data_IF_388397828845
#
_entry.id   IF_388397828845
#
_cell.length_a   1.000
_cell.length_b   1.000
_cell.length_c   1.000
_cell.angle_alpha   90.00
_cell.angle_beta   90.00
_cell.angle_gamma   90.00
#
_symmetry.space_group_name_H-M   'P 1'
#
loop_
_entity.id
_entity.type
_entity.pdbx_description
1 polymer ?
#
# COMPACT_ATOMS: atom_id res chain seq x y z
N UNK A 1 -9.99 -15.78 -11.12
CA UNK A 1 -8.55 -16.13 -10.89
C UNK A 1 -8.12 -14.81 -11.32
N UNK A 2 -7.45 -14.30 -10.65
CA UNK A 2 -6.89 -12.73 -10.90
C UNK A 2 -5.55 -12.34 -11.22
N UNK A 3 -5.31 -12.31 -12.78
CA UNK A 3 -3.68 -11.90 -13.09
C UNK A 3 -2.78 -11.15 -12.24
N UNK A 4 -1.92 -11.44 -11.75
CA UNK A 4 -0.80 -10.64 -11.30
C UNK A 4 -0.27 -9.56 -12.38
N UNK A 5 -0.52 -8.37 -12.66
CA UNK A 5 0.21 -7.97 -13.90
C UNK A 5 1.76 -7.17 -13.51
N UNK A 6 2.27 -8.57 -13.98
CA UNK A 6 4.04 -8.60 -13.84
C UNK A 6 4.18 -6.74 -14.45
N UNK A 7 5.01 -6.11 -13.68
CA UNK A 7 5.71 -4.83 -14.16
C UNK A 7 6.51 -4.90 -15.89
N UNK A 8 6.80 -6.45 -15.90
CA UNK A 8 7.66 -6.23 -17.47
C UNK A 8 5.80 -5.71 -18.64
N UNK A 9 4.61 -5.80 -18.41
CA UNK A 9 3.38 -5.73 -18.57
C UNK A 9 3.23 -4.70 -19.37
N UNK A 10 3.55 -3.66 -18.40
CA UNK A 10 3.01 -2.41 -18.58
C UNK A 10 3.63 -1.89 -19.73
N UNK A 11 5.08 -1.93 -19.75
CA UNK A 11 5.99 -0.87 -20.60
C UNK A 11 5.76 -1.81 -21.83
N UNK A 12 5.90 -3.09 -21.95
CA UNK A 12 5.35 -3.35 -23.35
C UNK A 12 3.78 -3.08 -24.10
N UNK A 13 3.32 -2.91 -23.35
CA UNK A 13 1.49 -2.47 -23.36
C UNK A 13 1.57 -1.18 -23.94
N UNK A 14 2.46 -0.28 -22.88
CA UNK A 14 2.69 1.01 -23.70
C UNK A 14 3.19 1.13 -24.84
N UNK A 15 4.14 0.38 -24.82
CA UNK A 15 5.29 0.36 -26.08
C UNK A 15 4.10 0.24 -27.65
N UNK A 16 3.73 -1.05 -27.50
CA UNK A 16 2.74 -1.66 -28.41
C UNK A 16 1.40 -0.50 -28.82
N UNK A 17 1.26 0.20 -27.98
CA UNK A 17 0.06 1.22 -28.15
C UNK A 17 0.80 2.74 -28.93
N UNK A 18 1.67 2.98 -28.70
CA UNK A 18 2.97 3.74 -29.17
C UNK A 18 3.11 3.56 -30.70
N UNK A 19 3.51 2.22 -30.58
CA UNK A 19 3.47 1.37 -32.20
C UNK A 19 2.33 1.54 -32.84
N UNK A 20 1.18 1.39 -32.35
CA UNK A 20 0.01 1.92 -33.34
C UNK A 20 -0.18 3.13 -33.05
N UNK A 21 0.17 4.06 -32.80
CA UNK A 21 -0.36 5.72 -33.13
C UNK A 21 0.97 5.92 -34.18
N UNK A 22 1.98 5.24 -34.17
CA UNK A 22 3.57 5.76 -34.92
C UNK A 22 2.72 4.71 -35.99
N UNK A 23 2.33 3.57 -36.39
CA UNK A 23 1.82 3.33 -38.04
C UNK A 23 0.51 4.28 -38.31
N UNK A 24 -0.53 4.44 -37.73
CA UNK A 24 -2.27 5.07 -37.74
C UNK A 24 -2.23 6.06 -36.56
N UNK A 25 -1.79 7.51 -36.85
CA UNK A 25 -1.63 8.53 -35.83
C UNK A 25 -3.16 8.84 -35.86
N UNK A 26 -4.03 8.65 -36.81
CA UNK A 26 -5.67 8.64 -36.67
C UNK A 26 -6.39 7.35 -36.32
N UNK A 27 -6.18 6.81 -35.48
CA UNK A 27 -6.66 5.52 -35.12
C UNK A 27 -7.66 5.90 -33.88
N UNK A 28 -8.69 5.43 -33.97
CA UNK A 28 -9.45 6.13 -32.61
C UNK A 28 -9.33 4.91 -31.55
N UNK A 29 -8.79 6.17 -30.08
CA UNK A 29 -8.86 6.11 -29.05
C UNK A 29 -9.39 4.92 -28.21
N UNK A 30 -10.58 5.39 -28.82
CA UNK A 30 -11.82 4.05 -27.80
C UNK A 30 -11.56 2.76 -28.69
N UNK A 31 -10.83 2.57 -29.79
CA UNK A 31 -10.82 0.87 -30.15
C UNK A 31 -9.76 0.51 -29.58
N UNK A 32 -8.53 1.64 -29.70
CA UNK A 32 -7.63 0.84 -28.82
C UNK A 32 -7.67 0.68 -27.17
N UNK A 33 -8.19 1.56 -26.78
CA UNK A 33 -8.79 1.31 -25.16
C UNK A 33 -9.67 -0.16 -24.91
N UNK A 34 -10.57 -0.43 -26.04
CA UNK A 34 -10.99 -1.89 -25.48
C UNK A 34 -10.21 -2.84 -26.18
N UNK A 35 -9.16 -2.71 -27.24
CA UNK A 35 -8.41 -3.69 -27.36
C UNK A 35 -6.77 -4.07 -26.58
N UNK A 36 -6.77 -3.25 -25.72
CA UNK A 36 -6.07 -3.26 -24.58
C UNK A 36 -6.80 -3.55 -23.37
N UNK A 37 -7.23 -3.12 -22.89
CA UNK A 37 -8.56 -3.67 -21.55
C UNK A 37 -7.94 -2.16 -20.66
N UNK A 38 -8.00 -0.84 -21.37
CA UNK A 38 -7.24 0.56 -20.81
C UNK A 38 -8.49 1.35 -20.86
N UNK A 39 -8.51 2.60 -19.75
CA UNK A 39 -9.40 3.34 -20.05
C UNK A 39 -9.22 3.81 -21.12
N UNK A 40 -10.09 4.91 -21.89
CA UNK A 40 -9.78 6.10 -23.08
C UNK A 40 -9.01 7.05 -22.19
N UNK A 41 -8.99 7.43 -21.19
CA UNK A 41 -8.04 8.83 -20.51
C UNK A 41 -6.76 8.07 -20.40
N UNK A 42 -6.43 6.75 -20.43
CA UNK A 42 -4.78 6.38 -20.42
C UNK A 42 -4.48 6.33 -21.86
N UNK A 43 -5.43 6.53 -22.56
CA UNK A 43 -5.07 5.98 -24.41
C UNK A 43 -4.83 7.60 -25.04
N UNK A 44 -5.66 8.39 -24.14
CA UNK A 44 -5.59 9.86 -24.62
C UNK A 44 -4.33 10.45 -24.34
N UNK A 45 -3.92 9.85 -23.01
CA UNK A 45 -2.86 10.04 -22.63
C UNK A 45 -1.25 10.00 -23.04
N UNK A 46 -1.37 8.52 -23.52
CA UNK A 46 -0.46 8.15 -24.64
C UNK A 46 -0.56 8.68 -25.83
N UNK A 47 -1.21 9.06 -26.12
CA UNK A 47 -1.53 10.11 -27.61
C UNK A 47 -0.84 11.52 -27.72
N UNK A 48 -0.79 12.02 -26.58
CA UNK A 48 -0.83 13.16 -26.09
C UNK A 48 0.90 12.86 -26.33
N UNK A 49 1.36 12.36 -25.15
CA UNK A 49 2.94 11.74 -25.18
C UNK A 49 3.84 11.56 -25.81
N UNK A 50 2.76 10.50 -27.30
CA UNK A 50 3.43 10.53 -28.63
C UNK A 50 3.00 12.03 -29.59
N UNK A 51 2.15 12.80 -29.66
CA UNK A 51 2.63 14.02 -30.46
C UNK A 51 3.75 14.89 -29.57
N UNK A 52 3.63 14.99 -28.15
CA UNK A 52 4.62 15.91 -28.03
C UNK A 52 6.00 15.70 -28.38
N UNK A 53 6.04 13.49 -28.20
CA UNK A 53 7.84 13.26 -28.71
C UNK A 53 7.59 13.77 -30.24
N UNK A 54 6.83 13.83 -31.11
CA UNK A 54 6.63 14.21 -32.34
C UNK A 54 7.21 15.92 -32.98
N UNK A 55 6.49 16.60 -32.02
CA UNK A 55 6.37 17.83 -31.73
C UNK A 55 7.68 18.53 -31.44
N UNK A 56 8.15 17.96 -30.23
CA UNK A 56 9.34 19.06 -29.32
C UNK A 56 10.38 18.24 -29.02
N UNK A 57 10.51 16.27 -29.55
CA UNK A 57 11.65 15.54 -29.16
C UNK A 57 11.40 15.24 -28.28
N UNK A 58 10.69 15.22 -27.10
CA UNK A 58 10.57 14.90 -26.15
C UNK A 58 10.36 13.83 -25.56
N UNK A 59 11.32 12.84 -24.86
CA UNK A 59 11.70 11.27 -24.16
C UNK A 59 10.36 10.61 -24.17
N UNK A 60 9.99 9.58 -24.52
CA UNK A 60 8.77 8.79 -23.59
C UNK A 60 9.12 7.88 -22.66
N UNK A 61 8.40 8.15 -21.55
CA UNK A 61 9.02 6.90 -20.51
C UNK A 61 7.95 6.40 -20.53
N UNK A 62 8.99 5.01 -20.85
CA UNK A 62 8.10 3.79 -20.68
C UNK A 62 7.70 2.90 -19.55
N UNK A 63 8.94 3.39 -18.74
CA UNK A 63 8.81 2.53 -17.34
C UNK A 63 7.59 3.20 -16.26
N UNK A 64 7.03 2.49 -15.20
CA UNK A 64 6.58 2.96 -14.74
C UNK A 64 6.68 4.37 -13.40
N UNK A 65 6.91 5.05 -13.72
CA UNK A 65 6.86 5.99 -12.52
C UNK A 65 7.57 5.99 -11.18
N UNK A 66 6.54 5.09 -10.69
CA UNK A 66 6.70 4.31 -9.21
C UNK A 66 7.30 2.98 -9.06
N UNK A 67 8.13 2.51 -9.83
CA UNK A 67 8.83 1.32 -9.37
C UNK A 67 10.05 1.43 -7.76
N UNK A 68 10.26 3.13 -7.35
CA UNK A 68 11.30 3.20 -6.40
C UNK A 68 10.65 3.83 -5.77
N UNK A 69 9.24 4.17 -5.35
CA UNK A 69 8.84 5.02 -3.53
C UNK A 69 9.09 4.16 -2.72
N UNK A 70 10.06 3.89 -2.41
CA UNK A 70 10.71 3.55 -0.97
C UNK A 70 10.00 3.78 0.42
N UNK A 71 9.02 5.06 0.53
CA UNK A 71 8.29 5.24 1.03
C UNK A 71 6.78 4.19 0.72
N UNK A 72 6.93 3.95 0.10
CA UNK A 72 5.45 2.92 -0.62
C UNK A 72 6.04 1.45 -0.32
N UNK A 73 6.96 1.46 0.62
CA UNK A 73 7.08 -0.31 0.55
C UNK A 73 6.43 -0.89 0.99
N UNK A 74 5.37 -1.79 0.65
CA UNK A 74 4.19 -2.83 1.49
C UNK A 74 5.10 -3.65 1.98
N UNK A 75 4.73 -3.61 2.96
CA UNK A 75 5.16 -4.62 4.15
C UNK A 75 3.98 -5.62 3.81
N UNK A 76 4.90 -6.55 4.30
CA UNK A 76 3.79 -8.04 4.26
C UNK A 76 2.39 -7.66 5.07
N UNK A 77 1.27 -8.47 5.31
CA UNK A 77 0.37 -8.67 6.65
C UNK A 77 1.41 -9.61 7.55
N UNK A 78 2.07 -10.52 7.41
CA UNK A 78 2.75 -11.08 8.20
C UNK A 78 3.80 -9.92 8.82
N UNK A 79 4.44 -9.34 8.32
CA UNK A 79 5.58 -8.07 8.96
C UNK A 79 4.39 -7.52 9.83
N UNK A 80 3.44 -7.06 9.29
CA UNK A 80 2.50 -6.22 10.28
C UNK A 80 2.31 -6.91 11.46
N UNK A 81 1.63 -8.22 11.51
CA UNK A 81 1.63 -8.96 12.67
C UNK A 81 2.78 -9.29 13.66
N UNK A 82 3.65 -9.28 13.09
CA UNK A 82 5.13 -9.58 13.96
C UNK A 82 5.00 -7.87 14.39
N UNK A 83 4.98 -7.20 14.34
CA UNK A 83 4.99 -5.90 14.60
C UNK A 83 4.30 -5.58 15.59
N UNK A 84 2.89 -5.56 15.65
CA UNK A 84 1.72 -6.03 16.37
C UNK A 84 1.91 -6.58 17.16
N UNK A 85 2.46 -7.80 17.57
CA UNK A 85 2.95 -8.93 18.69
C UNK A 85 4.16 -8.46 19.66
N UNK A 86 5.54 -7.81 18.34
CA UNK A 86 6.23 -6.95 19.81
C UNK A 86 5.57 -5.88 20.38
N UNK A 87 5.18 -5.48 19.59
CA UNK A 87 4.12 -3.93 20.18
C UNK A 87 3.48 -4.47 21.36
N UNK A 88 2.37 -5.40 21.39
CA UNK A 88 1.78 -6.05 22.44
C UNK A 88 2.11 -6.60 23.22
N UNK A 89 3.44 -6.89 23.45
CA UNK A 89 4.39 -7.90 24.28
C UNK A 89 4.97 -6.41 25.54
N UNK A 90 5.36 -5.59 24.42
CA UNK A 90 6.31 -4.53 24.77
C UNK A 90 5.84 -3.25 25.20
N UNK A 91 4.27 -3.36 25.00
CA UNK A 91 3.32 -2.04 25.55
C UNK A 91 2.99 -2.13 26.79
N UNK A 92 3.23 -2.56 27.80
CA UNK A 92 2.89 -2.45 29.15
C UNK A 92 4.37 -2.20 29.99
N UNK A 93 4.24 -0.89 30.57
CA UNK A 93 5.67 -0.09 31.41
C UNK A 93 5.49 -0.37 32.54
N UNK A 94 4.80 0.15 32.98
CA UNK A 94 4.01 0.08 34.49
C UNK A 94 3.10 -1.16 34.93
N UNK A 95 2.90 -1.45 36.13
CA UNK A 95 1.24 -1.98 36.62
C UNK A 95 1.60 -3.68 36.55
N UNK A 96 0.42 -4.29 37.62
CA UNK A 96 0.53 -6.39 38.17
C UNK A 96 -0.52 -6.05 36.89
N UNK A 97 -0.76 -7.53 36.79
CA UNK A 97 -1.58 -8.57 36.07
C UNK A 97 -2.52 -7.70 35.58
N UNK A 98 -3.48 -6.84 36.45
CA UNK A 98 -4.74 -6.08 36.37
C UNK A 98 -4.29 -4.37 36.08
N UNK A 99 -5.30 -4.38 34.89
CA UNK A 99 -4.85 -3.17 34.75
C UNK A 99 -6.05 -2.03 35.24
N UNK A 100 -5.30 -1.26 35.99
CA UNK A 100 -5.46 0.05 37.01
C UNK A 100 -5.18 1.27 36.22
N UNK A 101 -6.02 2.37 37.35
CA UNK A 101 -5.38 3.79 36.79
C UNK A 101 -3.78 3.66 36.87
N UNK A 102 -3.04 3.41 37.73
CA UNK A 102 -1.81 3.71 38.28
C UNK A 102 -0.51 2.95 36.89
N UNK A 103 -1.22 2.15 35.66
CA UNK A 103 -0.58 1.57 34.82
C UNK A 103 -0.56 2.14 33.91
N UNK A 104 0.30 2.30 33.08
CA UNK A 104 1.25 3.16 32.06
C UNK A 104 1.18 2.07 30.86
N UNK A 105 1.31 2.91 29.16
CA UNK A 105 1.46 1.89 28.17
C UNK A 105 2.32 2.65 27.60
N UNK A 106 3.16 1.84 26.42
CA UNK A 106 4.05 2.34 25.54
C UNK A 106 2.90 2.92 24.49
N UNK A 107 2.96 4.25 24.36
CA UNK A 107 1.97 4.99 23.09
C UNK A 107 2.63 4.32 21.88
N UNK A 108 1.89 4.20 20.54
CA UNK A 108 2.10 3.49 19.68
C UNK A 108 2.90 4.85 18.92
N UNK A 109 2.68 6.18 19.21
CA UNK A 109 4.36 7.32 18.47
C UNK A 109 5.24 6.68 18.85
N UNK A 110 5.23 6.07 20.50
CA UNK A 110 6.73 6.21 20.92
C UNK A 110 7.49 5.19 20.11
N UNK A 111 6.63 4.03 19.85
CA UNK A 111 6.88 2.48 19.66
C UNK A 111 7.43 2.55 18.25
N UNK A 112 6.39 3.81 17.01
CA UNK A 112 6.64 4.28 15.78
C UNK A 112 8.08 5.29 15.50
N UNK A 113 8.53 5.62 16.82
CA UNK A 113 9.90 6.45 16.49
C UNK A 113 10.94 5.13 16.69
N UNK A 114 10.75 4.17 17.44
CA UNK A 114 11.49 3.07 17.53
C UNK A 114 11.67 1.85 16.43
N UNK A 115 10.74 1.96 15.74
CA UNK A 115 10.85 1.38 14.41
C UNK A 115 11.38 1.46 13.42
N UNK A 116 11.88 2.56 13.17
CA UNK A 116 12.90 3.19 12.15
C UNK A 116 14.77 3.20 12.65
N UNK A 117 14.73 3.62 14.04
CA UNK A 117 16.11 3.33 14.49
C UNK A 117 16.50 1.98 14.80
N UNK A 118 15.74 1.20 15.78
CA UNK A 118 15.99 -0.27 15.94
C UNK A 118 15.74 -1.16 14.91
N UNK A 119 14.82 -1.19 14.27
CA UNK A 119 14.35 -2.71 13.42
C UNK A 119 14.39 -1.89 11.27
N UNK A 120 14.98 -0.21 11.14
CA UNK A 120 15.26 -0.06 9.86
C UNK A 120 13.93 -0.31 9.42
N UNK A 121 12.62 -0.19 10.21
CA UNK A 121 11.66 0.12 8.97
C UNK A 121 11.18 1.05 8.62
N UNK A 122 10.72 1.27 7.76
CA UNK A 122 10.53 3.58 7.04
C UNK A 122 8.90 3.18 6.65
N UNK A 123 8.09 2.78 7.46
CA UNK A 123 6.77 2.34 7.40
C UNK A 123 5.99 3.74 8.19
N UNK A 124 5.27 4.43 7.25
CA UNK A 124 4.91 5.78 7.99
C UNK A 124 3.74 5.64 9.16
N UNK A 125 3.44 6.54 10.09
CA UNK A 125 2.39 6.34 11.28
C UNK A 125 1.36 5.90 11.24
N UNK A 126 0.24 6.72 10.33
CA UNK A 126 -0.62 6.83 9.97
C UNK A 126 -0.79 5.35 9.28
N UNK A 127 0.06 4.73 8.13
CA UNK A 127 -0.38 3.72 7.91
C UNK A 127 0.41 2.25 8.66
N UNK A 128 1.19 2.47 9.65
CA UNK A 128 1.11 1.60 10.46
C UNK A 128 0.02 1.50 11.80
N UNK A 129 -0.80 2.99 11.98
CA UNK A 129 -2.09 2.55 13.04
C UNK A 129 -2.87 1.76 12.32
N UNK A 130 -3.47 2.33 11.10
CA UNK A 130 -4.34 1.67 10.51
C UNK A 130 -3.96 0.13 9.88
N UNK A 131 -2.61 -0.29 9.97
CA UNK A 131 -2.59 -1.77 9.99
C UNK A 131 -2.78 -2.46 10.53
N UNK A 132 -2.32 -2.35 11.88
CA UNK A 132 -1.91 -2.91 13.01
C UNK A 132 -3.61 -3.08 13.26
N UNK A 133 -4.78 -1.83 13.30
CA UNK A 133 -5.56 -1.97 13.69
C UNK A 133 -6.49 -3.50 12.70
N UNK A 134 -5.98 -3.33 11.42
CA UNK A 134 -6.68 -4.63 10.24
C UNK A 134 -6.16 -6.17 10.91
N UNK A 135 -5.13 -5.97 11.61
CA UNK A 135 -4.56 -7.15 12.12
C UNK A 135 -4.63 -7.53 13.87
N UNK A 136 -6.11 -6.44 13.95
CA UNK A 136 -6.38 -6.45 15.53
C UNK A 136 -5.74 -6.09 16.93
N UNK A 137 -4.69 -4.99 16.47
CA UNK A 137 -3.92 -4.25 17.13
C UNK A 137 -3.59 -3.08 17.70
N UNK A 138 -4.09 -2.47 18.64
CA UNK A 138 -4.02 -0.75 18.95
C UNK A 138 -3.45 -0.72 20.10
N UNK A 139 -3.55 1.25 19.65
CA UNK A 139 -2.81 1.40 21.31
C UNK A 139 -3.50 1.62 22.61
N UNK A 140 -3.51 1.24 23.45
CA UNK A 140 -4.31 1.61 24.87
C UNK A 140 -4.79 2.82 25.10
N UNK A 141 -4.15 3.83 24.64
CA UNK A 141 -5.13 4.88 24.81
C UNK A 141 -5.91 5.21 23.56
N UNK A 142 -5.99 4.70 22.54
CA UNK A 142 -6.96 4.63 21.56
C UNK A 142 -8.44 4.80 22.05
N UNK A 143 -9.10 5.42 21.00
CA UNK A 143 -10.82 5.74 21.17
C UNK A 143 -11.11 4.49 21.28
N UNK A 144 -12.70 4.58 22.72
CA UNK A 144 -13.29 3.33 22.72
C UNK A 144 -13.89 2.27 21.16
N UNK A 145 -14.38 3.34 20.51
CA UNK A 145 -14.73 2.60 19.28
C UNK A 145 -13.23 2.32 18.55
N UNK A 146 -12.16 2.49 18.63
CA UNK A 146 -11.00 1.48 17.58
C UNK A 146 -11.04 0.78 18.80
N UNK A 147 -10.93 0.36 20.08
CA UNK A 147 -10.48 -0.51 20.93
C UNK A 147 -12.04 -1.54 20.56
N UNK A 148 -13.10 -1.28 20.33
CA UNK A 148 -14.66 -2.23 19.87
C UNK A 148 -14.29 -2.70 18.70
N UNK A 149 -13.85 -2.23 17.80
CA UNK A 149 -13.77 -2.85 16.34
C UNK A 149 -12.21 -3.61 16.53
N UNK A 150 -11.20 -3.25 16.68
CA UNK A 150 -10.13 -4.57 17.32
C UNK A 150 -10.13 -5.44 18.07
N UNK A 151 -11.20 -5.24 18.94
CA UNK A 151 -11.95 -7.00 19.56
C UNK A 151 -12.82 -7.71 19.05
N UNK A 152 -13.49 -7.02 18.27
CA UNK A 152 -14.02 -8.25 17.16
C UNK A 152 -13.75 -9.12 15.95
N UNK A 153 -12.55 -8.05 15.32
CA UNK A 153 -11.31 -8.19 14.35
C UNK A 153 -10.30 -9.40 15.02
N UNK A 154 -9.80 -9.42 16.23
CA UNK A 154 -9.00 -10.72 16.72
C UNK A 154 -10.33 -11.98 16.85
N UNK A 155 -11.48 -11.09 17.54
CA UNK A 155 -12.76 -12.96 17.59
C UNK A 155 -12.50 -13.40 16.36
N UNK A 156 -13.19 -12.27 15.15
CA UNK A 156 -12.65 -13.26 14.04
C UNK A 156 -11.51 -14.00 13.36
N UNK A 157 -10.43 -13.44 13.70
CA UNK A 157 -9.04 -13.46 13.26
C UNK A 157 -8.32 -14.84 14.07
N UNK A 158 -9.22 -15.55 15.62
CA UNK A 158 -9.19 -16.31 16.14
C UNK A 158 -10.46 -17.52 15.64
N UNK A 159 -11.33 -17.37 15.12
CA UNK A 159 -12.52 -18.42 14.42
C UNK A 159 -11.82 -18.70 13.49
N UNK A 160 -11.11 -17.69 12.51
CA UNK A 160 -10.79 -18.30 11.43
C UNK A 160 -10.09 -19.20 11.25
N UNK A 161 -8.74 -19.36 12.42
CA UNK A 161 -7.45 -20.12 12.53
C UNK A 161 -7.87 -21.44 12.84
N UNK A 162 -9.51 -21.67 13.10
CA UNK A 162 -9.61 -23.11 13.69
C UNK A 162 -9.97 -23.80 12.71
N UNK A 163 -9.05 -23.53 11.20
CA UNK A 163 -9.20 -24.35 10.11
C UNK A 163 -8.55 -25.51 9.84
#
# INVERSE_FOLDING_TARGET
MFTILDNKSYAEIKKRILDIFAKDPKRSCLSIAKQFNKSVSTIKRYKKEYLDFINTGKEIILSHKNVNNKNAQKYSDETIYNLGEVYQGEMKITGGENNNGSCSFLTLKNYHSCLKEKFGYKISYSNLDKRLIKQGFASAYCKRKTRKEVKKIRKQNEESKII
#
